data_IF_893914568176
#
_entry.id   IF_893914568176
#
_cell.length_a   1.000
_cell.length_b   1.000
_cell.length_c   1.000
_cell.angle_alpha   90.00
_cell.angle_beta   90.00
_cell.angle_gamma   90.00
#
_symmetry.space_group_name_H-M   'P 1'
#
loop_
_entity.id
_entity.type
_entity.pdbx_description
1 polymer ?
#
# COMPACT_ATOMS: atom_id res chain seq x y z
N UNK A 1 -23.42 -14.96 -24.88
CA UNK A 1 -22.28 -14.81 -24.60
C UNK A 1 -22.29 -14.39 -23.39
N UNK A 2 -21.84 -14.88 -22.05
CA UNK A 2 -21.97 -14.42 -20.96
C UNK A 2 -20.98 -13.32 -20.46
N UNK A 3 -21.43 -12.26 -20.49
CA UNK A 3 -20.46 -11.08 -20.22
C UNK A 3 -19.41 -11.26 -19.03
N UNK A 4 -18.28 -11.10 -19.64
CA UNK A 4 -16.83 -11.17 -18.27
C UNK A 4 -16.95 -9.72 -18.04
N UNK A 5 -17.25 -9.91 -16.68
CA UNK A 5 -17.16 -8.69 -15.89
C UNK A 5 -15.82 -8.02 -15.51
N UNK A 6 -15.04 -9.32 -15.24
CA UNK A 6 -13.78 -8.74 -14.90
C UNK A 6 -12.99 -8.47 -15.98
N UNK A 7 -12.78 -9.39 -17.45
CA UNK A 7 -12.29 -8.42 -18.28
C UNK A 7 -12.71 -6.92 -19.14
N UNK A 8 -14.30 -6.62 -18.67
CA UNK A 8 -14.32 -5.63 -18.91
C UNK A 8 -13.75 -4.01 -17.79
N UNK A 9 -13.93 -4.77 -16.62
CA UNK A 9 -13.16 -3.80 -15.64
C UNK A 9 -11.92 -3.58 -15.92
N UNK A 10 -11.22 -4.28 -16.58
CA UNK A 10 -9.94 -4.47 -16.85
C UNK A 10 -9.46 -3.79 -17.96
N UNK A 11 -10.13 -3.33 -19.07
CA UNK A 11 -10.16 -2.86 -20.03
C UNK A 11 -10.91 -1.47 -19.91
N UNK A 12 -11.55 -1.24 -18.90
CA UNK A 12 -11.80 0.76 -18.50
C UNK A 12 -10.94 1.04 -17.73
N UNK A 13 -10.46 0.27 -16.84
CA UNK A 13 -8.63 0.65 -16.11
C UNK A 13 -7.87 1.35 -16.58
N UNK A 14 -7.39 -0.20 -17.83
CA UNK A 14 -6.45 0.56 -18.97
C UNK A 14 -6.55 1.50 -19.63
N UNK A 15 -8.25 1.78 -19.67
CA UNK A 15 -8.80 3.02 -21.08
C UNK A 15 -8.03 4.42 -19.34
N UNK A 16 -8.97 4.32 -18.30
CA UNK A 16 -8.44 5.19 -17.88
C UNK A 16 -7.20 5.65 -17.36
N UNK A 17 -6.27 4.50 -17.39
CA UNK A 17 -4.79 4.60 -17.28
C UNK A 17 -4.08 5.18 -18.63
N UNK A 18 -4.68 5.37 -19.51
CA UNK A 18 -4.07 6.13 -21.15
C UNK A 18 -3.24 4.82 -21.51
N UNK A 19 -3.22 3.59 -20.78
CA UNK A 19 -2.83 2.28 -21.62
C UNK A 19 -3.00 1.30 -22.61
N UNK A 20 -4.21 1.83 -23.00
CA UNK A 20 -5.06 1.14 -24.60
C UNK A 20 -5.97 1.91 -25.07
N UNK A 21 -5.63 2.07 -26.55
CA UNK A 21 -6.43 2.26 -27.31
C UNK A 21 -7.62 1.78 -27.74
N UNK A 22 -8.74 2.57 -28.46
CA UNK A 22 -10.21 1.91 -28.67
C UNK A 22 -10.31 0.99 -29.05
N UNK A 23 -9.50 0.32 -29.50
CA UNK A 23 -10.10 -1.21 -30.22
C UNK A 23 -11.02 -2.14 -28.83
N UNK A 24 -11.69 -1.75 -28.12
CA UNK A 24 -12.54 -2.08 -27.17
C UNK A 24 -13.79 -2.59 -28.13
N UNK A 25 -13.85 -3.84 -28.00
CA UNK A 25 -15.02 -4.98 -28.09
C UNK A 25 -16.10 -4.89 -27.01
N UNK A 26 -16.23 -3.31 -26.46
CA UNK A 26 -17.19 -3.10 -25.44
C UNK A 26 -18.27 -3.00 -26.24
N UNK A 27 -18.99 -4.35 -25.44
CA UNK A 27 -20.08 -4.56 -25.83
C UNK A 27 -21.27 -4.19 -24.28
N UNK A 28 -20.96 -2.61 -23.69
CA UNK A 28 -21.99 -2.27 -22.61
C UNK A 28 -23.50 -2.32 -22.79
N UNK A 29 -24.02 -2.19 -24.18
CA UNK A 29 -25.34 -2.62 -24.19
C UNK A 29 -25.59 -4.40 -24.30
N UNK A 30 -24.55 -5.26 -24.51
CA UNK A 30 -25.06 -6.12 -24.35
C UNK A 30 -26.07 -7.02 -22.50
N UNK A 31 -26.24 -6.20 -21.65
CA UNK A 31 -26.58 -6.57 -20.84
C UNK A 31 -25.49 -6.44 -19.43
N UNK A 32 -25.05 -5.88 -19.71
CA UNK A 32 -23.64 -5.12 -18.72
C UNK A 32 -24.28 -4.62 -17.88
N UNK A 33 -24.96 -5.40 -16.22
CA UNK A 33 -25.07 -4.79 -15.27
C UNK A 33 -24.13 -3.59 -14.96
N UNK A 34 -24.27 -1.93 -14.78
CA UNK A 34 -23.13 -1.20 -14.34
C UNK A 34 -23.04 -1.71 -12.89
N UNK A 35 -24.22 -2.12 -12.33
CA UNK A 35 -24.22 -2.05 -10.99
C UNK A 35 -23.19 -3.20 -10.20
N UNK A 36 -23.05 -4.31 -11.42
CA UNK A 36 -21.56 -5.09 -11.24
C UNK A 36 -20.42 -5.15 -11.41
N UNK A 37 -20.22 -3.73 -12.67
CA UNK A 37 -18.88 -3.13 -12.73
C UNK A 37 -18.58 -2.11 -11.34
N UNK A 38 -19.94 -1.86 -11.07
CA UNK A 38 -19.38 -0.59 -9.69
C UNK A 38 -18.80 -1.53 -8.57
N UNK A 39 -19.72 -2.23 -8.37
CA UNK A 39 -19.19 -3.20 -7.48
C UNK A 39 -17.95 -3.58 -6.84
N UNK A 40 -17.36 -4.49 -8.21
CA UNK A 40 -16.20 -4.99 -8.59
C UNK A 40 -14.87 -3.41 -8.63
N UNK A 41 -15.09 -2.57 -8.99
CA UNK A 41 -14.39 -1.67 -8.64
C UNK A 41 -14.20 -1.08 -7.50
N UNK A 42 -14.98 -0.94 -6.03
CA UNK A 42 -15.21 -0.45 -5.14
C UNK A 42 -14.53 -1.95 -4.20
N UNK A 43 -14.50 -2.73 -4.51
CA UNK A 43 -13.93 -3.91 -3.93
C UNK A 43 -12.56 -4.05 -4.52
N UNK A 44 -12.32 -3.58 -5.30
CA UNK A 44 -10.49 -3.65 -6.13
C UNK A 44 -10.07 -2.26 -5.63
N UNK A 45 -11.03 -1.19 -5.38
CA UNK A 45 -10.17 0.22 -4.67
C UNK A 45 -10.17 0.91 -6.31
N UNK A 46 -10.65 0.74 -7.05
CA UNK A 46 -10.36 1.23 -8.55
C UNK A 46 -11.56 1.95 -8.78
N UNK A 47 -12.84 2.24 -8.56
CA UNK A 47 -13.64 3.05 -8.83
C UNK A 47 -12.83 4.31 -9.77
N UNK A 48 -12.60 4.92 -8.93
CA UNK A 48 -12.05 6.11 -9.79
C UNK A 48 -11.65 6.57 -11.38
N UNK A 49 -10.46 5.14 -11.11
CA UNK A 49 -9.49 4.93 -11.99
C UNK A 49 -10.35 3.98 -13.71
N UNK A 50 -11.45 3.46 -13.03
CA UNK A 50 -12.39 2.67 -13.95
C UNK A 50 -13.61 4.00 -14.48
N UNK A 51 -13.87 4.98 -13.61
CA UNK A 51 -14.42 5.89 -14.27
C UNK A 51 -13.86 6.90 -14.91
N UNK A 52 -12.56 7.36 -15.06
CA UNK A 52 -11.84 7.97 -16.06
C UNK A 52 -11.38 7.06 -17.58
N UNK A 53 -11.68 5.75 -17.22
CA UNK A 53 -11.60 4.72 -18.57
C UNK A 53 -13.40 5.32 -19.43
N UNK A 54 -14.41 5.12 -18.26
CA UNK A 54 -15.44 5.50 -19.03
C UNK A 54 -15.73 6.68 -19.56
N UNK A 55 -15.43 7.99 -18.98
CA UNK A 55 -14.70 9.13 -19.77
C UNK A 55 -14.48 9.30 -21.01
N UNK A 56 -13.43 8.29 -21.20
CA UNK A 56 -12.58 8.52 -22.69
C UNK A 56 -13.41 7.61 -23.58
N UNK A 57 -14.51 6.38 -23.54
CA UNK A 57 -14.99 6.23 -24.23
C UNK A 57 -15.80 7.17 -25.28
N UNK A 58 -15.85 6.43 -26.44
CA UNK A 58 -16.81 7.12 -27.25
C UNK A 58 -18.16 7.17 -26.76
N UNK A 59 -19.03 8.24 -27.60
CA UNK A 59 -20.28 9.18 -27.33
C UNK A 59 -21.43 7.62 -27.48
N UNK A 60 -21.02 7.44 -28.61
CA UNK A 60 -22.27 5.88 -28.69
C UNK A 60 -21.80 4.44 -27.38
N UNK A 61 -20.90 4.77 -27.00
CA UNK A 61 -20.69 3.70 -26.26
C UNK A 61 -21.17 4.18 -24.33
N UNK A 62 -20.78 5.33 -24.38
CA UNK A 62 -21.36 5.86 -23.12
C UNK A 62 -22.61 5.75 -22.61
N UNK A 63 -22.67 4.83 -21.34
CA UNK A 63 -23.54 4.81 -20.37
C UNK A 63 -24.45 6.46 -20.26
N UNK A 64 -25.99 6.07 -20.22
CA UNK A 64 -26.45 6.90 -19.95
C UNK A 64 -26.04 7.51 -18.15
N UNK A 65 -25.95 9.07 -18.35
CA UNK A 65 -25.85 9.60 -16.93
C UNK A 65 -26.78 8.83 -15.69
N UNK A 66 -28.44 8.95 -16.28
CA UNK A 66 -28.50 7.91 -14.72
C UNK A 66 -28.13 6.80 -14.16
N UNK A 67 -27.53 5.91 -15.56
CA UNK A 67 -27.08 4.82 -14.87
C UNK A 67 -25.65 5.10 -13.75
N UNK A 68 -24.93 5.88 -14.35
CA UNK A 68 -23.40 6.35 -13.57
C UNK A 68 -23.65 7.42 -12.55
N UNK A 69 -25.08 7.75 -12.04
CA UNK A 69 -24.85 9.05 -11.23
C UNK A 69 -24.78 8.81 -10.06
N UNK A 70 -24.57 7.57 -9.21
CA UNK A 70 -24.34 7.06 -8.38
C UNK A 70 -22.90 6.96 -8.16
N UNK A 71 -22.16 6.48 -8.84
CA UNK A 71 -20.76 6.16 -9.06
C UNK A 71 -20.09 7.68 -9.05
N UNK A 72 -20.23 8.30 -9.77
CA UNK A 72 -20.09 9.95 -9.76
C UNK A 72 -20.07 10.48 -8.51
N UNK A 73 -21.62 10.50 -8.14
CA UNK A 73 -21.52 10.80 -6.35
C UNK A 73 -20.51 10.29 -5.52
N UNK A 74 -20.60 9.15 -5.62
CA UNK A 74 -19.11 8.25 -4.92
C UNK A 74 -17.52 9.19 -5.27
N UNK A 75 -17.17 9.58 -6.52
CA UNK A 75 -16.23 9.80 -7.05
C UNK A 75 -15.84 11.20 -6.14
N UNK A 76 -16.77 12.28 -6.69
CA UNK A 76 -16.97 13.65 -5.95
C UNK A 76 -16.52 13.25 -4.37
N UNK A 77 -17.23 12.47 -3.62
CA UNK A 77 -17.07 12.14 -2.38
C UNK A 77 -15.43 12.08 -2.21
N UNK A 78 -15.33 11.01 -3.05
CA UNK A 78 -13.58 10.57 -2.85
C UNK A 78 -12.45 11.54 -3.22
N UNK A 79 -12.54 12.76 -3.96
CA UNK A 79 -11.71 13.38 -4.13
C UNK A 79 -12.45 14.65 -2.63
N UNK A 80 -13.35 14.73 -2.75
CA UNK A 80 -13.33 15.90 -1.20
C UNK A 80 -12.31 15.00 -0.14
N UNK A 81 -12.64 13.45 0.00
CA UNK A 81 -12.31 13.25 0.91
C UNK A 81 -10.71 13.56 0.72
N UNK A 82 -10.02 13.54 -0.61
CA UNK A 82 -8.69 13.24 -0.62
C UNK A 82 -7.92 14.54 -0.18
N UNK A 83 -8.91 15.38 -0.81
CA UNK A 83 -8.54 17.24 -0.07
C UNK A 83 -8.42 17.31 1.42
N UNK A 84 -9.52 16.92 1.85
CA UNK A 84 -9.40 16.46 3.10
C UNK A 84 -8.49 16.04 3.93
N UNK A 85 -7.82 15.01 3.53
CA UNK A 85 -6.69 14.32 4.15
C UNK A 85 -5.32 14.96 3.62
N UNK A 86 -5.36 15.09 2.38
CA UNK A 86 -3.78 16.37 1.96
C UNK A 86 -4.18 17.65 3.34
N UNK A 87 -5.25 18.36 3.47
CA UNK A 87 -5.08 19.13 4.58
C UNK A 87 -4.74 18.68 6.15
N UNK A 88 -5.09 18.16 6.63
CA UNK A 88 -5.16 17.15 7.91
C UNK A 88 -3.80 16.71 8.01
N UNK A 89 -3.34 16.00 6.96
CA UNK A 89 -1.67 15.49 6.79
C UNK A 89 -1.26 17.12 6.78
N UNK A 90 -0.97 18.03 6.39
CA UNK A 90 -0.18 19.21 6.19
C UNK A 90 -0.42 19.85 7.36
N UNK A 91 -1.80 20.19 8.13
CA UNK A 91 -1.62 20.29 10.08
C UNK A 91 -0.65 19.68 10.73
N UNK A 92 -0.78 18.62 10.70
CA UNK A 92 0.14 17.33 11.39
C UNK A 92 1.30 17.44 11.29
N UNK A 93 1.85 17.61 9.83
CA UNK A 93 3.35 17.33 9.71
C UNK A 93 3.66 18.98 10.21
N UNK A 94 2.82 19.80 9.98
CA UNK A 94 3.31 21.32 10.42
C UNK A 94 3.90 21.36 12.13
N UNK A 95 2.77 20.79 12.86
CA UNK A 95 2.73 20.22 14.35
C UNK A 95 4.18 19.29 14.73
N UNK A 96 4.25 18.68 14.36
CA UNK A 96 5.33 17.73 14.08
C UNK A 96 6.21 18.89 13.95
N UNK A 97 6.68 19.20 12.73
CA UNK A 97 7.90 20.02 12.39
C UNK A 97 8.25 21.32 13.59
N UNK A 98 7.22 21.95 14.16
CA UNK A 98 7.68 22.72 14.80
C UNK A 98 8.10 22.54 16.56
N UNK A 99 8.06 20.84 16.49
CA UNK A 99 8.27 20.51 17.77
C UNK A 99 9.98 19.74 16.98
N UNK A 100 10.54 19.84 16.02
CA UNK A 100 11.69 19.52 15.64
C UNK A 100 11.68 18.23 14.69
N UNK A 101 10.62 17.78 14.63
CA UNK A 101 10.40 16.31 14.04
C UNK A 101 9.64 16.10 12.25
N UNK A 102 10.24 15.20 11.60
CA UNK A 102 10.25 15.73 10.19
C UNK A 102 9.45 14.13 9.83
N UNK A 103 8.24 14.44 8.92
CA UNK A 103 6.93 13.10 8.67
C UNK A 103 7.37 12.84 7.24
N UNK A 104 7.82 11.64 7.09
CA UNK A 104 7.85 11.02 6.15
C UNK A 104 6.79 10.26 6.09
N UNK A 105 6.28 10.44 4.45
CA UNK A 105 4.75 9.76 3.97
C UNK A 105 5.12 8.27 3.15
N UNK A 106 4.86 7.26 3.56
CA UNK A 106 5.43 5.83 3.55
C UNK A 106 4.68 5.38 2.28
N UNK A 107 3.25 5.36 2.45
CA UNK A 107 2.60 5.07 1.16
C UNK A 107 1.18 6.00 1.01
N UNK A 108 0.13 5.89 0.55
CA UNK A 108 -1.13 6.41 0.64
C UNK A 108 -0.59 7.77 -0.62
N UNK A 109 -0.78 8.75 -0.16
CA UNK A 109 -0.22 9.86 -1.04
C UNK A 109 0.80 10.35 -2.02
N UNK A 110 1.89 9.31 -1.38
CA UNK A 110 3.06 9.49 -2.19
C UNK A 110 3.42 8.37 -3.28
N UNK A 111 2.29 7.43 -3.54
CA UNK A 111 1.94 6.47 -4.41
C UNK A 111 0.50 7.10 -5.04
N UNK A 112 -0.01 7.91 -4.91
CA UNK A 112 -1.14 8.72 -5.43
C UNK A 112 -0.68 9.94 -6.47
N UNK A 113 0.65 10.66 -5.86
CA UNK A 113 1.02 11.03 -6.99
C UNK A 113 1.51 10.65 -8.39
N UNK A 114 1.63 9.13 -8.12
CA UNK A 114 2.10 8.11 -9.51
C UNK A 114 1.16 8.14 -10.78
N UNK A 115 -0.35 8.76 -9.76
CA UNK A 115 -1.40 7.97 -10.83
C UNK A 115 -2.10 9.67 -11.42
N UNK A 116 -2.67 8.87 -12.76
CA UNK A 116 -2.60 10.36 -13.54
C UNK A 116 -3.63 11.44 -13.31
N UNK A 117 -4.66 10.97 -12.18
CA UNK A 117 -5.21 11.79 -11.23
C UNK A 117 -5.21 11.20 -9.56
N UNK A 118 -4.50 11.97 -8.77
CA UNK A 118 -3.84 11.38 -7.38
C UNK A 118 -5.14 11.29 -6.68
N UNK A 119 -6.42 11.82 -7.06
CA UNK A 119 -7.54 12.26 -5.83
C UNK A 119 -8.57 10.91 -6.61
N UNK A 120 -8.44 10.26 -7.21
CA UNK A 120 -9.01 8.71 -7.99
C UNK A 120 -8.18 7.80 -7.30
N UNK A 121 -7.17 8.02 -6.66
CA UNK A 121 -6.84 6.38 -5.92
C UNK A 121 -7.25 6.82 -4.81
N UNK A 122 -7.69 5.53 -4.28
CA UNK A 122 -8.58 5.57 -3.42
C UNK A 122 -7.59 5.42 -2.25
N UNK A 123 -7.41 6.52 -1.12
CA UNK A 123 -6.86 6.36 0.25
C UNK A 123 -7.90 6.28 1.36
N UNK A 124 -6.94 5.11 2.31
CA UNK A 124 -8.05 4.44 3.46
C UNK A 124 -7.64 5.61 4.53
N UNK A 125 -5.96 5.44 4.89
CA UNK A 125 -4.80 5.66 6.01
C UNK A 125 -4.19 6.34 5.46
N UNK A 126 -3.16 6.93 6.08
CA UNK A 126 -1.69 7.25 6.02
C UNK A 126 -1.06 6.64 6.71
N UNK A 127 0.14 5.94 6.08
CA UNK A 127 1.28 5.35 6.49
C UNK A 127 1.96 6.36 6.96
N UNK A 128 3.15 6.76 7.99
CA UNK A 128 4.43 7.62 8.20
C UNK A 128 5.03 7.43 8.85
N UNK A 129 6.25 7.92 9.19
CA UNK A 129 7.42 7.64 9.50
C UNK A 129 8.36 8.59 9.91
N UNK A 130 8.45 9.21 11.48
CA UNK A 130 9.05 10.23 12.00
C UNK A 130 10.41 10.28 11.96
N UNK A 131 11.07 11.56 11.42
CA UNK A 131 12.75 11.51 11.75
C UNK A 131 12.83 12.61 12.62
N UNK A 132 14.02 12.55 13.98
CA UNK A 132 14.51 14.14 14.15
C UNK A 132 15.30 14.53 12.98
N UNK A 133 14.78 15.86 13.02
CA UNK A 133 15.21 16.96 12.60
C UNK A 133 16.75 17.25 12.60
N UNK A 134 17.26 16.99 14.09
CA UNK A 134 18.64 17.79 14.15
C UNK A 134 19.56 16.58 14.85
N UNK A 135 19.26 15.47 14.36
CA UNK A 135 19.98 13.77 14.57
C UNK A 135 21.15 13.91 13.62
N UNK A 136 22.59 14.09 14.10
CA UNK A 136 23.80 13.89 13.93
C UNK A 136 24.14 12.63 14.42
N UNK A 137 23.77 11.39 13.59
CA UNK A 137 23.16 10.24 14.22
C UNK A 137 24.62 9.39 13.83
N UNK A 138 25.23 9.32 15.02
CA UNK A 138 26.27 8.47 14.76
C UNK A 138 26.02 7.10 14.27
N UNK A 139 26.25 6.54 13.37
CA UNK A 139 25.68 5.58 12.32
C UNK A 139 25.76 4.05 13.09
N UNK A 140 25.34 3.98 14.15
CA UNK A 140 25.85 2.84 14.74
C UNK A 140 24.17 2.31 15.15
N UNK A 141 23.53 2.31 14.11
CA UNK A 141 21.85 1.67 13.38
C UNK A 141 21.49 0.46 14.84
N UNK A 142 21.16 1.24 16.12
CA UNK A 142 20.44 0.36 16.72
C UNK A 142 18.96 0.49 16.36
N UNK A 143 18.14 -0.26 16.38
CA UNK A 143 16.58 -0.38 15.83
C UNK A 143 15.82 0.27 17.27
N UNK A 144 16.01 1.07 17.93
CA UNK A 144 15.52 1.66 18.65
C UNK A 144 15.94 3.16 18.74
N UNK A 145 16.69 3.60 17.90
CA UNK A 145 16.90 4.73 17.64
C UNK A 145 15.61 5.52 17.12
N UNK A 146 14.80 5.27 16.01
CA UNK A 146 13.35 5.75 16.52
C UNK A 146 12.57 5.34 17.08
N UNK A 147 11.94 5.14 18.43
CA UNK A 147 11.63 4.47 19.43
C UNK A 147 10.88 5.72 20.48
N UNK A 148 12.46 6.73 20.35
CA UNK A 148 12.46 8.51 21.02
C UNK A 148 11.79 9.10 20.30
N UNK A 149 11.72 9.23 19.09
CA UNK A 149 11.32 10.40 18.29
C UNK A 149 9.46 10.05 18.04
N UNK A 150 9.25 8.45 17.36
CA UNK A 150 8.27 8.02 17.77
C UNK A 150 7.23 8.10 18.56
N UNK A 151 8.17 7.88 20.14
CA UNK A 151 7.00 8.46 21.46
C UNK A 151 7.12 9.71 21.00
N UNK A 152 7.66 10.64 20.95
CA UNK A 152 8.10 11.79 21.17
C UNK A 152 6.37 12.67 20.24
N UNK A 153 6.62 11.88 18.98
CA UNK A 153 5.66 12.60 18.17
C UNK A 153 4.43 12.23 18.63
N UNK A 154 4.01 10.58 19.30
CA UNK A 154 2.76 10.66 19.54
C UNK A 154 2.05 11.41 20.56
N UNK A 155 3.24 11.46 21.67
CA UNK A 155 3.06 12.68 22.36
C UNK A 155 2.50 14.03 22.01
N UNK A 156 3.33 14.96 21.08
CA UNK A 156 2.77 15.83 20.34
C UNK A 156 1.36 15.74 19.72
N UNK A 157 1.12 15.40 19.46
CA UNK A 157 -0.07 14.35 19.17
C UNK A 157 -1.29 14.46 19.75
N UNK A 158 -0.75 13.66 21.11
CA UNK A 158 -1.60 13.79 22.39
C UNK A 158 -1.79 15.09 23.10
N UNK A 159 -0.54 16.03 23.38
CA UNK A 159 -1.16 17.68 23.58
C UNK A 159 -1.69 18.44 22.71
N UNK A 160 -1.99 17.82 21.49
CA UNK A 160 -3.12 18.38 20.62
C UNK A 160 -4.22 17.84 20.66
N UNK A 161 -4.53 17.22 21.61
CA UNK A 161 -5.78 16.84 21.83
C UNK A 161 -6.30 15.71 21.13
N UNK A 162 -5.26 15.18 20.56
CA UNK A 162 -5.98 13.81 19.71
C UNK A 162 -5.93 12.29 20.75
N UNK A 163 -6.45 11.34 20.50
CA UNK A 163 -6.29 9.88 20.81
C UNK A 163 -5.36 9.35 20.22
N UNK A 164 -3.99 8.64 20.48
CA UNK A 164 -3.29 7.82 20.35
C UNK A 164 -3.46 6.31 20.92
N UNK A 165 -3.67 5.30 19.88
CA UNK A 165 -3.71 3.53 19.95
C UNK A 165 -2.68 3.23 19.72
N UNK A 166 -1.89 2.71 20.98
CA UNK A 166 -0.47 2.26 20.81
C UNK A 166 -0.58 0.50 21.22
N UNK A 167 -1.71 -0.05 19.95
CA UNK A 167 -2.12 -0.80 20.31
C UNK A 167 -1.20 -2.51 19.84
N UNK A 168 -0.23 -2.08 18.62
CA UNK A 168 0.55 -2.61 17.70
C UNK A 168 1.76 -2.46 18.25
N UNK A 169 2.92 -3.26 18.28
CA UNK A 169 4.30 -2.63 17.91
C UNK A 169 4.97 -2.60 17.40
N UNK A 170 4.24 -2.60 16.07
CA UNK A 170 5.52 -1.66 14.45
C UNK A 170 4.55 -0.18 14.40
N UNK A 171 3.05 0.32 15.07
CA UNK A 171 2.50 1.56 15.11
C UNK A 171 1.62 2.22 15.98
N UNK A 172 1.50 2.99 15.63
CA UNK A 172 0.39 3.39 16.83
C UNK A 172 -0.24 4.18 15.78
N UNK A 173 -1.98 4.36 16.03
CA UNK A 173 -2.78 4.72 15.17
C UNK A 173 -4.02 5.95 16.17
N UNK A 174 -3.58 6.95 15.45
CA UNK A 174 -4.78 8.33 15.64
C UNK A 174 -5.89 8.94 14.65
N UNK A 175 -6.58 9.02 14.95
CA UNK A 175 -7.48 9.78 13.84
C UNK A 175 -7.63 11.37 14.28
N UNK A 176 -7.46 11.97 12.81
CA UNK A 176 -7.52 13.56 12.77
C UNK A 176 -8.41 13.97 11.67
N UNK A 177 -9.35 14.70 11.60
CA UNK A 177 -10.68 15.30 11.22
C UNK A 177 -10.25 14.60 9.73
N UNK A 178 -11.39 13.50 9.01
CA UNK A 178 -11.25 12.98 7.88
C UNK A 178 -10.17 12.07 7.94
N UNK A 179 -8.65 11.77 8.19
CA UNK A 179 -7.78 11.02 8.20
C UNK A 179 -7.25 9.75 9.18
N UNK A 180 -7.31 8.90 9.25
CA UNK A 180 -6.94 7.86 9.51
C UNK A 180 -4.95 7.93 10.06
N UNK A 181 -3.97 7.93 10.47
CA UNK A 181 -3.17 8.20 11.37
C UNK A 181 -2.12 6.52 11.38
N UNK A 182 -1.41 6.03 10.87
CA UNK A 182 -0.42 4.91 11.44
C UNK A 182 1.21 5.68 11.22
N UNK A 183 1.03 5.89 12.54
CA UNK A 183 2.58 6.35 12.43
C UNK A 183 3.62 5.02 13.16
N UNK A 184 4.39 4.67 11.73
CA UNK A 184 5.58 4.08 12.03
C UNK A 184 6.35 3.68 13.15
N UNK A 185 6.56 3.03 13.97
CA UNK A 185 7.74 2.61 14.61
C UNK A 185 8.88 1.92 13.81
N UNK A 186 8.29 0.79 13.53
CA UNK A 186 8.70 -0.34 12.43
C UNK A 186 8.03 -0.13 11.18
N UNK A 187 9.18 -0.18 9.89
CA UNK A 187 8.50 -0.29 8.78
C UNK A 187 8.06 -1.61 8.21
N UNK A 188 8.90 -2.86 8.44
CA UNK A 188 8.38 -4.23 8.89
C UNK A 188 7.98 -4.99 9.75
N UNK A 189 6.99 -6.06 9.75
CA UNK A 189 6.31 -6.94 10.40
C UNK A 189 7.56 -7.56 11.20
N UNK A 190 8.81 -7.32 11.28
CA UNK A 190 9.73 -8.38 12.11
C UNK A 190 10.01 -9.25 13.02
N UNK A 191 9.29 -9.07 13.88
CA UNK A 191 8.85 -10.07 14.64
C UNK A 191 8.89 -11.59 14.10
N UNK A 192 10.03 -12.05 15.32
CA UNK A 192 10.21 -14.03 14.59
C UNK A 192 10.92 -13.65 13.20
N UNK A 193 10.98 -12.97 12.98
CA UNK A 193 12.02 -13.08 11.50
C UNK A 193 12.54 -12.40 11.28
N UNK A 194 14.26 -12.75 11.06
CA UNK A 194 15.52 -12.73 10.87
C UNK A 194 15.54 -11.72 10.06
N UNK A 195 15.41 -12.12 9.02
CA UNK A 195 15.21 -11.58 7.35
C UNK A 195 14.52 -10.37 7.39
N UNK A 196 13.42 -10.38 7.77
CA UNK A 196 13.00 -8.53 8.01
C UNK A 196 13.35 -8.22 9.14
N UNK A 197 13.93 -8.44 10.27
CA UNK A 197 14.62 -7.49 10.77
C UNK A 197 16.19 -7.17 10.52
N UNK A 198 16.62 -7.65 9.49
CA UNK A 198 17.74 -7.15 8.76
C UNK A 198 17.36 -5.84 7.37
N UNK A 199 15.91 -6.42 6.99
CA UNK A 199 15.24 -5.48 5.83
C UNK A 199 14.85 -3.98 6.89
N UNK A 200 14.30 -4.47 8.31
CA UNK A 200 14.20 -3.10 9.15
C UNK A 200 15.47 -2.11 9.39
N UNK A 201 16.73 -2.95 9.15
CA UNK A 201 17.83 -2.10 9.54
C UNK A 201 17.60 -1.20 8.69
N UNK A 202 18.07 -1.84 7.65
CA UNK A 202 18.64 -1.31 6.03
C UNK A 202 17.92 -0.14 5.75
N UNK A 203 16.15 -0.48 5.54
CA UNK A 203 15.20 0.49 5.22
C UNK A 203 15.32 2.17 6.83
N UNK A 204 15.73 1.90 7.54
CA UNK A 204 15.97 2.86 8.64
C UNK A 204 17.08 3.52 8.53
N UNK A 205 18.06 2.54 8.21
CA UNK A 205 19.76 2.98 7.74
C UNK A 205 19.62 4.50 6.50
N UNK A 206 18.83 3.70 6.14
CA UNK A 206 18.54 4.72 4.40
C UNK A 206 18.32 6.18 4.43
N UNK A 207 17.01 6.00 5.27
CA UNK A 207 16.35 6.95 5.96
C UNK A 207 17.21 7.88 6.74
N UNK A 208 17.35 7.62 7.53
CA UNK A 208 18.59 8.35 8.09
C UNK A 208 20.00 8.79 7.41
N UNK A 209 20.41 8.35 6.83
CA UNK A 209 21.55 8.82 6.11
C UNK A 209 20.90 9.75 4.87
N UNK A 210 19.68 10.02 4.51
CA UNK A 210 18.98 10.82 3.86
C UNK A 210 19.28 12.16 4.52
N UNK A 211 18.35 11.50 5.65
CA UNK A 211 18.10 12.94 6.82
C UNK A 211 19.46 13.46 7.18
N UNK A 212 20.40 13.15 6.97
CA UNK A 212 21.71 13.69 7.12
C UNK A 212 21.98 14.32 5.67
N UNK A 213 22.21 14.06 4.58
CA UNK A 213 23.14 14.54 3.18
C UNK A 213 21.96 15.21 2.89
N UNK A 214 21.33 15.53 2.96
CA UNK A 214 20.18 16.73 2.76
C UNK A 214 19.85 18.02 3.58
N UNK A 215 20.72 18.97 2.39
CA UNK A 215 19.26 20.16 2.85
C UNK A 215 18.33 19.52 1.90
N UNK A 216 17.34 18.86 2.81
CA UNK A 216 16.23 18.77 1.99
C UNK A 216 15.94 19.58 1.01
N UNK A 217 15.69 19.29 0.01
CA UNK A 217 14.97 20.34 -0.96
C UNK A 217 13.63 20.67 -1.17
N UNK A 218 13.55 21.79 -1.22
CA UNK A 218 11.96 22.01 -1.13
C UNK A 218 11.42 20.69 -2.22
N UNK A 219 12.09 20.38 -3.14
CA UNK A 219 11.64 19.38 -4.24
C UNK A 219 11.26 17.69 -3.61
N UNK A 220 11.89 17.70 -2.44
CA UNK A 220 11.36 16.30 -1.62
C UNK A 220 9.95 16.28 -0.35
N UNK A 221 9.81 17.77 -1.13
CA UNK A 221 7.80 18.07 0.16
C UNK A 221 7.00 17.06 -0.94
N UNK A 222 6.42 16.12 -0.66
CA UNK A 222 5.42 15.69 -1.08
C UNK A 222 4.15 16.89 -1.24
N UNK A 223 3.86 17.47 -0.88
CA UNK A 223 2.80 18.63 -1.47
C UNK A 223 3.60 20.19 -1.23
N UNK A 224 3.23 20.75 -2.27
CA UNK A 224 3.97 22.07 -2.49
C UNK A 224 3.80 23.27 -0.95
N UNK A 225 4.85 23.54 -0.34
CA UNK A 225 4.52 24.57 0.86
C UNK A 225 4.20 23.76 2.14
N UNK A 226 4.26 22.34 2.33
CA UNK A 226 3.62 21.44 3.10
C UNK A 226 5.17 21.07 3.71
N UNK A 227 5.16 20.17 5.22
CA UNK A 227 6.40 19.91 6.25
C UNK A 227 5.95 18.23 6.24
N UNK A 228 5.65 17.91 4.77
CA UNK A 228 5.27 16.12 4.55
C UNK A 228 6.16 16.20 3.35
N UNK A 229 6.91 14.97 3.70
CA UNK A 229 8.11 14.19 2.81
C UNK A 229 8.22 12.85 2.37
N UNK A 230 8.59 13.00 0.86
CA UNK A 230 9.23 11.62 0.29
C UNK A 230 10.05 10.81 0.69
N UNK A 231 9.52 9.73 1.09
CA UNK A 231 11.14 8.79 1.69
C UNK A 231 12.09 8.68 0.40
N UNK A 232 13.07 8.05 0.58
CA UNK A 232 14.17 7.87 -0.44
C UNK A 232 13.16 6.59 -1.29
N UNK A 233 13.46 7.02 -2.51
CA UNK A 233 13.02 5.84 -3.54
C UNK A 233 12.99 4.48 -3.18
N UNK A 234 14.72 4.02 -3.05
CA UNK A 234 14.94 2.74 -2.50
C UNK A 234 13.67 2.29 -1.23
N UNK A 235 13.56 2.66 -0.19
CA UNK A 235 12.94 2.78 0.90
C UNK A 235 11.48 2.66 0.45
N UNK A 236 10.77 3.38 -0.51
CA UNK A 236 9.67 3.42 -0.67
C UNK A 236 9.43 2.01 -1.87
N UNK A 237 10.31 1.95 -2.80
CA UNK A 237 10.27 0.85 -3.42
C UNK A 237 10.40 -0.97 -2.59
N UNK A 238 11.24 -1.23 -1.78
CA UNK A 238 11.37 -1.60 -0.79
C UNK A 238 9.96 -2.23 0.36
N UNK A 239 9.38 -1.13 1.00
CA UNK A 239 8.29 -0.71 1.47
C UNK A 239 7.21 -1.23 0.69
N UNK A 240 7.03 -0.50 -0.35
CA UNK A 240 5.66 -0.99 -1.07
C UNK A 240 5.58 -2.39 -1.58
N UNK A 241 7.00 -3.14 -1.75
CA UNK A 241 6.93 -4.62 -1.87
C UNK A 241 6.64 -5.59 -0.63
N UNK A 242 7.53 -5.20 0.07
CA UNK A 242 7.18 -5.53 1.56
C UNK A 242 5.34 -5.67 1.94
N UNK A 243 4.75 -4.85 1.67
CA UNK A 243 3.53 -4.57 2.59
C UNK A 243 2.90 -5.25 1.47
N UNK A 244 3.09 -5.25 0.09
CA UNK A 244 2.20 -6.32 -0.57
C UNK A 244 2.27 -7.45 -0.50
N UNK A 245 3.37 -7.76 -0.36
CA UNK A 245 3.78 -9.00 0.19
C UNK A 245 3.34 -9.43 1.42
N UNK A 246 3.09 -8.90 2.20
CA UNK A 246 2.66 -9.14 3.65
C UNK A 246 0.71 -9.43 3.44
N UNK A 247 0.10 -8.28 2.82
CA UNK A 247 -0.87 -8.45 2.84
C UNK A 247 -1.22 -10.15 1.73
N UNK A 248 -1.04 -10.11 1.10
CA UNK A 248 -0.58 -10.98 0.00
C UNK A 248 -0.74 -12.57 0.95
N UNK A 249 -0.10 -12.25 1.88
CA UNK A 249 -0.09 -13.55 2.63
C UNK A 249 -1.04 -14.02 3.32
N UNK A 250 -1.36 -12.55 4.41
CA UNK A 250 -2.14 -12.97 5.31
C UNK A 250 -4.26 -12.31 5.03
N UNK A 251 -3.98 -11.47 3.95
CA UNK A 251 -5.43 -10.59 3.82
C UNK A 251 -5.85 -11.45 2.79
N UNK A 252 -4.39 -10.61 1.54
CA UNK A 252 -4.68 -11.14 -0.32
C UNK A 252 -4.69 -10.25 -0.42
N UNK A 253 -4.59 -9.59 -1.38
CA UNK A 253 -4.56 -8.11 -2.60
C UNK A 253 -5.51 -7.53 -3.40
N UNK A 254 -5.73 -6.93 -3.47
CA UNK A 254 -6.50 -6.38 -4.43
C UNK A 254 -5.95 -5.61 -5.98
N UNK A 255 -6.42 -5.12 -6.82
CA UNK A 255 -6.02 -5.39 -8.05
C UNK A 255 -5.46 -3.47 -7.70
N UNK A 256 -6.04 -2.37 -6.84
CA UNK A 256 -5.04 -1.32 -6.45
C UNK A 256 -3.71 -1.48 -6.18
N UNK A 257 -3.48 -2.74 -5.02
CA UNK A 257 -2.20 -3.25 -4.68
C UNK A 257 -0.89 -3.46 -6.41
N UNK A 258 -1.91 -4.13 -6.73
CA UNK A 258 -0.95 -4.60 -7.86
C UNK A 258 -0.87 -3.02 -9.17
N UNK A 259 -1.75 -2.28 -9.06
CA UNK A 259 -1.28 -0.86 -9.47
C UNK A 259 -0.86 -0.30 -8.94
N UNK A 260 -0.93 0.15 -8.18
CA UNK A 260 0.16 0.56 -6.70
C UNK A 260 1.87 0.76 -7.00
N UNK A 261 2.20 -0.46 -7.56
CA UNK A 261 3.59 -0.60 -7.61
C UNK A 261 4.20 -0.35 -9.52
N UNK A 262 3.01 -0.75 -10.47
CA UNK A 262 3.35 -0.43 -11.56
C UNK A 262 3.16 1.23 -11.93
N UNK A 263 2.31 1.79 -11.08
CA UNK A 263 2.84 3.44 -10.98
C UNK A 263 3.41 3.88 -10.98
N UNK A 264 3.80 3.13 -9.50
CA UNK A 264 5.65 3.61 -8.62
C UNK A 264 6.34 3.30 -9.84
N UNK A 265 6.78 2.05 -9.97
CA UNK A 265 7.78 1.72 -10.86
C UNK A 265 8.07 2.20 -12.02
N UNK A 266 6.83 2.91 -13.02
CA UNK A 266 6.89 3.66 -13.89
C UNK A 266 7.53 5.27 -13.47
N UNK A 267 6.91 5.84 -12.45
CA UNK A 267 7.56 7.07 -12.11
C UNK A 267 8.49 7.16 -12.14
N UNK A 268 9.52 6.23 -11.20
CA UNK A 268 10.54 6.24 -10.99
C UNK A 268 11.47 5.38 -11.92
N UNK A 269 11.18 5.03 -12.43
CA UNK A 269 12.17 4.28 -13.50
C UNK A 269 13.27 5.04 -13.63
N UNK A 270 14.00 6.31 -13.78
CA UNK A 270 14.99 6.75 -13.98
C UNK A 270 15.79 6.56 -12.55
N UNK A 271 14.93 6.65 -11.55
CA UNK A 271 15.67 7.21 -10.13
C UNK A 271 15.84 5.84 -9.41
N UNK A 272 15.25 4.69 -9.17
CA UNK A 272 15.39 3.93 -8.82
C UNK A 272 16.65 2.93 -9.12
N UNK A 273 17.75 3.06 -8.31
CA UNK A 273 18.82 1.73 -9.04
C UNK A 273 18.45 0.27 -8.83
N UNK A 274 17.68 -0.51 -10.16
CA UNK A 274 17.27 -1.59 -9.94
C UNK A 274 18.33 -2.51 -9.93
N UNK A 275 19.31 -1.85 -10.46
CA UNK A 275 20.98 -3.39 -10.23
C UNK A 275 20.65 -3.52 -8.26
N UNK A 276 20.40 -2.50 -7.97
CA UNK A 276 20.59 -2.95 -5.70
C UNK A 276 19.26 -3.16 -5.25
N UNK A 277 17.90 -2.09 -6.26
CA UNK A 277 16.76 -3.26 -5.66
C UNK A 277 16.62 -4.81 -5.96
N UNK A 278 17.06 -4.70 -7.54
CA UNK A 278 16.74 -6.39 -7.83
C UNK A 278 17.48 -7.41 -6.94
N UNK A 279 19.17 -7.07 -6.32
CA UNK A 279 19.69 -8.10 -5.66
C UNK A 279 18.91 -7.90 -4.10
N UNK A 280 18.49 -6.83 -3.66
CA UNK A 280 17.57 -6.79 -2.39
C UNK A 280 16.49 -7.59 -2.26
N UNK A 281 15.41 -7.71 -3.29
CA UNK A 281 14.23 -9.21 -3.91
C UNK A 281 14.50 -10.28 -3.68
N UNK A 282 16.15 -10.62 -3.63
CA UNK A 282 16.73 -12.14 -3.46
C UNK A 282 17.38 -12.03 -2.36
N UNK A 283 17.48 -11.19 -1.73
CA UNK A 283 18.36 -11.31 -0.27
C UNK A 283 16.87 -11.48 0.61
N UNK A 284 16.04 -10.39 0.54
CA UNK A 284 15.26 -10.78 1.53
C UNK A 284 14.16 -11.71 1.17
N UNK A 285 14.30 -12.54 0.23
CA UNK A 285 13.14 -13.41 -0.24
C UNK A 285 12.13 -13.26 -0.68
N UNK A 286 11.97 -12.17 -1.39
CA UNK A 286 10.72 -11.45 -2.31
C UNK A 286 10.99 -12.21 -3.65
N UNK A 287 11.70 -12.47 -4.34
CA UNK A 287 12.31 -12.74 -5.79
C UNK A 287 10.19 -13.64 -6.47
N UNK A 288 10.11 -15.17 -5.49
CA UNK A 288 8.90 -15.99 -5.99
C UNK A 288 7.71 -15.33 -6.04
N UNK A 289 7.08 -14.25 -5.19
CA UNK A 289 6.53 -12.96 -4.64
C UNK A 289 6.43 -12.16 -5.80
N UNK A 290 7.55 -11.44 -6.30
CA UNK A 290 7.57 -10.21 -6.98
C UNK A 290 7.49 -10.80 -8.46
N UNK A 291 8.20 -11.56 -8.89
CA UNK A 291 8.43 -11.61 -10.15
C UNK A 291 6.78 -12.31 -10.68
N UNK A 292 5.83 -12.93 -10.19
CA UNK A 292 4.27 -13.21 -10.16
C UNK A 292 3.87 -11.68 -10.41
N UNK A 293 4.10 -10.76 -8.97
CA UNK A 293 3.28 -9.43 -9.10
C UNK A 293 3.42 -8.92 -10.00
N UNK A 294 4.95 -8.79 -10.36
CA UNK A 294 4.87 -7.95 -11.70
C UNK A 294 4.58 -8.10 -12.73
N UNK A 295 4.41 -9.71 -13.37
CA UNK A 295 3.37 -10.30 -14.45
C UNK A 295 1.89 -9.93 -14.58
N UNK A 296 1.36 -9.95 -13.32
CA UNK A 296 0.29 -9.30 -12.76
C UNK A 296 0.13 -7.97 -13.10
N UNK A 297 0.97 -7.29 -13.00
CA UNK A 297 0.93 -6.04 -12.97
C UNK A 297 0.91 -5.74 -14.50
N UNK A 298 2.07 -6.12 -15.23
CA UNK A 298 1.73 -6.77 -16.26
C UNK A 298 0.89 -6.85 -17.29
N UNK A 299 0.01 -7.72 -16.97
CA UNK A 299 -1.38 -8.09 -17.21
C UNK A 299 -2.74 -6.79 -17.17
N UNK A 300 -2.57 -6.85 -15.60
CA UNK A 300 -3.38 -5.31 -15.13
C UNK A 300 -3.54 -4.64 -16.40
N UNK A 301 -2.07 -3.97 -17.38
CA UNK A 301 -1.99 -2.72 -17.67
C UNK A 301 -1.98 -2.57 -19.19
N UNK A 302 -2.24 -4.12 -19.61
CA UNK A 302 -2.35 -4.86 -21.24
C UNK A 302 -1.39 -5.49 -21.72
N UNK A 303 0.31 -4.92 -21.25
CA UNK A 303 1.25 -5.30 -21.60
C UNK A 303 1.67 -6.66 -21.50
N UNK A 304 0.77 -7.76 -21.52
CA UNK A 304 1.12 -8.81 -21.14
C UNK A 304 -0.48 -9.68 -21.18
N UNK A 305 -0.41 -11.07 -21.81
CA UNK A 305 -1.63 -11.56 -22.02
C UNK A 305 -2.43 -12.90 -21.03
N UNK A 306 -3.12 -13.09 -20.46
CA UNK A 306 -3.42 -14.32 -19.78
C UNK A 306 -3.43 -15.35 -20.49
N UNK A 307 -2.83 -15.99 -21.57
CA UNK A 307 -2.08 -16.80 -21.36
C UNK A 307 -0.38 -17.32 -21.45
N UNK A 308 0.44 -16.17 -21.20
CA UNK A 308 1.43 -16.17 -20.52
C UNK A 308 1.54 -16.11 -19.15
N UNK A 309 0.93 -16.36 -18.55
CA UNK A 309 0.63 -16.53 -16.91
C UNK A 309 1.08 -17.70 -16.45
N UNK A 310 1.92 -18.10 -15.68
CA UNK A 310 2.27 -18.95 -15.28
C UNK A 310 1.03 -19.65 -13.79
N UNK A 311 1.04 -20.88 -13.94
CA UNK A 311 0.40 -21.42 -13.07
C UNK A 311 0.23 -21.31 -11.72
N UNK A 312 1.51 -20.62 -11.23
CA UNK A 312 1.25 -19.78 -9.78
C UNK A 312 0.40 -18.47 -10.28
N UNK A 313 1.23 -17.75 -11.26
CA UNK A 313 0.01 -16.42 -11.66
C UNK A 313 -1.37 -16.31 -11.83
N UNK A 314 -1.65 -17.35 -12.37
CA UNK A 314 -3.14 -17.84 -11.93
C UNK A 314 -3.76 -17.82 -10.98
N UNK A 315 -3.04 -18.57 -9.96
CA UNK A 315 -3.34 -18.98 -8.67
C UNK A 315 -3.34 -17.22 -7.94
N UNK A 316 -2.63 -16.27 -8.05
CA UNK A 316 -2.96 -15.47 -7.59
C UNK A 316 -3.53 -14.43 -7.87
N UNK A 317 -3.73 -14.46 -9.58
CA UNK A 317 -4.80 -14.07 -10.30
C UNK A 317 -6.10 -14.01 -9.13
N UNK A 318 -6.31 -15.47 -9.38
CA UNK A 318 -7.88 -16.09 -8.81
C UNK A 318 -7.86 -15.43 -7.33
N UNK A 319 -6.72 -15.47 -6.47
CA UNK A 319 -6.82 -14.62 -4.92
C UNK A 319 -7.20 -12.97 -5.62
N UNK A 320 -6.27 -12.67 -6.37
CA UNK A 320 -6.84 -10.95 -6.51
C UNK A 320 -8.10 -10.49 -6.51
N UNK A 321 -8.49 -11.54 -7.20
CA UNK A 321 -10.55 -11.76 -7.23
C UNK A 321 -11.38 -11.82 -6.00
N UNK A 322 -10.88 -12.86 -5.33
CA UNK A 322 -11.69 -13.57 -4.45
C UNK A 322 -10.34 -13.63 -2.94
N UNK A 323 -10.15 -12.09 -2.80
CA UNK A 323 -9.57 -11.98 -1.58
C UNK A 323 -10.08 -12.72 -0.25
N UNK A 324 -9.07 -13.22 0.89
CA UNK A 324 -9.34 -13.60 1.91
C UNK A 324 -10.53 -12.51 3.03
N UNK A 325 -11.60 -12.84 2.95
CA UNK A 325 -12.98 -12.40 3.78
C UNK A 325 -11.75 -12.04 5.54
N UNK A 326 -11.37 -10.94 5.86
CA UNK A 326 -10.42 -10.76 6.76
C UNK A 326 -11.61 -10.30 7.83
N UNK A 327 -12.78 -11.07 8.59
CA UNK A 327 -14.18 -10.36 9.58
C UNK A 327 -12.85 -9.61 10.45
N UNK A 328 -13.13 -8.37 10.91
CA UNK A 328 -12.49 -7.94 12.11
C UNK A 328 -12.93 -7.87 12.87
N UNK A 329 -14.24 -8.42 13.23
CA UNK A 329 -15.41 -8.00 14.19
C UNK A 329 -15.24 -9.32 15.15
N UNK A 330 -14.17 -10.32 15.05
CA UNK A 330 -14.34 -11.41 16.30
C UNK A 330 -13.04 -11.02 17.00
N UNK A 331 -13.93 -11.55 18.58
CA UNK A 331 -13.00 -11.43 19.63
C UNK A 331 -12.91 -12.77 20.31
N UNK A 332 -11.65 -12.78 21.15
CA UNK A 332 -11.28 -14.25 21.86
C UNK A 332 -10.64 -15.58 21.03
N UNK A 333 -11.54 -16.15 21.38
CA UNK A 333 -11.23 -18.14 20.86
C UNK A 333 -11.47 -18.04 19.72
N UNK A 334 -13.37 -17.45 19.40
CA UNK A 334 -13.46 -17.43 17.52
C UNK A 334 -12.55 -16.83 16.64
N UNK A 335 -11.75 -15.74 16.93
CA UNK A 335 -10.87 -14.69 16.49
C UNK A 335 -9.20 -15.78 16.24
N UNK A 336 -8.84 -16.22 17.10
CA UNK A 336 -7.73 -17.31 16.92
C UNK A 336 -7.90 -18.49 16.51
N UNK A 337 -8.91 -18.64 16.61
CA UNK A 337 -9.61 -19.99 15.51
C UNK A 337 -9.53 -19.40 13.86
N UNK A 338 -10.25 -18.76 13.79
CA UNK A 338 -10.64 -17.87 12.40
C UNK A 338 -9.20 -17.70 12.11
N UNK A 339 -8.15 -17.10 12.68
CA UNK A 339 -7.07 -17.12 12.06
C UNK A 339 -5.98 -18.00 11.83
N UNK A 340 -6.29 -18.77 12.49
CA UNK A 340 -5.33 -20.09 12.08
C UNK A 340 -6.15 -20.72 10.94
N UNK A 341 -7.60 -20.76 10.75
CA UNK A 341 -8.24 -20.76 9.76
C UNK A 341 -7.77 -20.50 8.20
N UNK A 342 -7.53 -19.45 8.37
CA UNK A 342 -6.91 -17.97 7.32
C UNK A 342 -5.24 -18.66 6.85
N UNK A 343 -4.92 -19.07 7.94
CA UNK A 343 -3.55 -19.35 7.66
C UNK A 343 -2.86 -20.68 6.79
N UNK A 344 -4.27 -21.72 7.35
CA UNK A 344 -4.12 -23.21 6.94
C UNK A 344 -4.73 -22.32 5.52
N UNK A 345 -5.78 -22.43 5.11
CA UNK A 345 -6.15 -21.36 3.98
C UNK A 345 -5.22 -21.26 2.76
N UNK A 346 -4.25 -20.29 3.53
CA UNK A 346 -2.97 -19.11 3.26
C UNK A 346 -1.70 -20.14 3.00
N UNK A 347 -1.73 -21.81 3.30
CA UNK A 347 -0.76 -22.41 3.41
C UNK A 347 0.13 -22.66 1.79
N UNK A 348 -0.71 -22.35 0.72
CA UNK A 348 -0.53 -22.51 -1.04
C UNK A 348 1.14 -21.43 -0.75
N UNK A 349 0.04 -20.25 -0.28
CA UNK A 349 0.77 -18.76 -0.78
C UNK A 349 2.50 -19.36 -0.41
N UNK A 350 2.34 -19.36 0.70
CA UNK A 350 3.59 -20.20 1.10
C UNK A 350 4.68 -20.88 0.64
N UNK A 351 3.67 -22.36 0.03
CA UNK A 351 4.71 -22.93 -0.69
C UNK A 351 5.05 -22.25 -1.96
N UNK A 352 4.33 -21.44 -2.51
CA UNK A 352 4.46 -20.98 -4.05
C UNK A 352 5.69 -19.86 -4.23
N UNK A 353 4.97 -18.83 -3.31
CA UNK A 353 5.24 -17.39 -2.88
C UNK A 353 6.81 -17.45 -1.67
N UNK A 354 6.83 -17.99 -1.34
CA UNK A 354 7.93 -17.54 -0.34
C UNK A 354 8.97 -18.82 -0.22
N UNK A 355 10.34 -18.89 0.43
CA UNK A 355 11.48 -19.97 0.71
C UNK A 355 10.89 -20.40 1.83
N UNK A 356 9.87 -20.08 2.87
CA UNK A 356 9.24 -21.02 4.32
C UNK A 356 8.29 -21.90 4.02
N UNK A 357 8.32 -22.81 4.88
CA UNK A 357 6.79 -23.46 5.09
C UNK A 357 5.96 -22.83 6.15
N UNK A 358 4.61 -23.13 5.92
CA UNK A 358 3.45 -22.46 6.70
C UNK A 358 3.78 -22.60 7.82
N UNK A 359 3.86 -23.99 8.11
CA UNK A 359 4.22 -24.53 10.07
C UNK A 359 5.48 -23.31 10.38
N UNK A 360 6.48 -23.50 9.68
CA UNK A 360 7.94 -22.11 9.63
C UNK A 360 7.38 -20.94 10.19
N UNK A 361 6.62 -20.28 9.54
CA UNK A 361 6.18 -19.15 9.34
C UNK A 361 4.89 -18.91 10.97
N UNK A 362 4.48 -20.02 11.30
CA UNK A 362 3.30 -19.69 12.34
C UNK A 362 4.60 -20.50 13.25
N UNK A 363 5.38 -20.88 13.76
CA UNK A 363 6.14 -20.96 14.61
C UNK A 363 7.02 -19.99 15.02
N UNK A 364 7.62 -19.29 14.05
CA UNK A 364 8.28 -17.72 13.78
C UNK A 364 6.89 -16.45 14.55
N UNK A 365 5.85 -16.52 14.09
CA UNK A 365 5.25 -15.04 14.65
C UNK A 365 4.52 -15.48 15.86
N UNK A 366 4.43 -17.13 16.49
CA UNK A 366 4.25 -17.97 18.00
C UNK A 366 5.08 -17.40 18.56
N UNK A 367 6.24 -18.11 18.29
CA UNK A 367 8.28 -17.46 19.17
C UNK A 367 7.97 -15.66 19.10
N UNK A 368 7.29 -14.65 18.17
CA UNK A 368 7.66 -13.52 18.36
C UNK A 368 6.43 -13.10 18.88
N UNK A 369 5.61 -13.58 19.14
CA UNK A 369 4.47 -13.48 19.77
C UNK A 369 4.30 -13.59 21.78
N UNK A 370 5.60 -14.53 21.78
CA UNK A 370 5.56 -15.15 23.07
C UNK A 370 6.71 -14.64 23.61
N UNK A 371 8.16 -14.64 23.09
CA UNK A 371 9.15 -14.33 23.39
C UNK A 371 9.57 -13.20 22.89
N UNK A 372 9.55 -12.73 22.06
CA UNK A 372 10.24 -10.99 21.80
C UNK A 372 9.40 -10.07 22.93
N UNK A 373 9.31 -9.89 23.96
CA UNK A 373 9.02 -9.02 24.64
C UNK A 373 9.35 -7.83 24.30
N UNK A 374 8.66 -6.67 24.00
CA UNK A 374 8.82 -5.10 23.67
C UNK A 374 9.48 -4.72 24.37
N UNK A 375 10.79 -4.07 23.49
CA UNK A 375 12.37 -3.45 23.78
C UNK A 375 11.12 -2.16 24.65
N UNK A 376 11.34 -1.75 25.89
CA UNK A 376 10.82 -0.36 26.55
C UNK A 376 9.53 -0.12 27.01
N UNK A 377 8.59 -1.17 27.14
CA UNK A 377 7.29 -0.84 28.41
C UNK A 377 7.37 -1.48 29.48
N UNK A 378 8.64 -1.09 30.20
CA UNK A 378 8.84 -1.46 31.74
C UNK A 378 8.47 -0.28 32.36
#
# INVERSE_FOLDING_TARGET
MTTNYHELFLQLVRLGLGCADYNLDLNLNGGASWQALESIANEQGLLGVMLDGVEKLPRELRLEKKAILQSIGQLIQSEQQYAVQEHAAAEMALLLHQHGIRTYVLKGAVVAECYPRPEHRRSVDMDCFLVNENDNLNLNVNLDLNAEVWERGNRVVEEAGFEVGRGFYKNSTFHLPGLTVENHRFMTPFRGNKRLKRLERLLQSIMFNDNLNVKVEASNRLFEGTWLYRPPVMVSALFLIEHAYSHFLHEGLTWRHVLDWQMFSRRYREELDWGAFDGLIDEYGFRKFYDSYCRLGRYLVGGFTADGLTPADRRMLSDVWAPLDVHESLHGLKAKLQLAGNYWRARWKYKLFTDMTWLRALAEWVFGAVFEREPGLG
#
